data_IF_911415960440
#
_entry.id   IF_911415960440
#
_cell.length_a   1.000
_cell.length_b   1.000
_cell.length_c   1.000
_cell.angle_alpha   90.00
_cell.angle_beta   90.00
_cell.angle_gamma   90.00
#
_symmetry.space_group_name_H-M   'P 1'
#
loop_
_entity.id
_entity.type
_entity.pdbx_description
1 polymer ?
#
# COMPACT_ATOMS: atom_id res chain seq x y z
N UNK A 1 -4.64 -10.01 -0.52
CA UNK A 1 -3.16 -9.94 -0.15
C UNK A 1 -2.14 -10.59 -0.68
N UNK A 2 -2.61 -10.91 -2.25
CA UNK A 2 -1.16 -11.04 -3.13
C UNK A 2 -0.23 -9.45 -3.17
N UNK A 3 -1.15 -8.54 -3.38
CA UNK A 3 -0.66 -6.99 -3.61
C UNK A 3 0.11 -6.69 -2.08
N UNK A 4 -0.12 -6.72 -0.86
CA UNK A 4 0.87 -6.44 0.35
C UNK A 4 1.81 -7.47 0.23
N UNK A 5 1.78 -8.58 -0.25
CA UNK A 5 3.21 -9.47 -0.61
C UNK A 5 4.15 -8.52 -1.20
N UNK A 6 3.53 -8.13 -2.59
CA UNK A 6 4.29 -7.43 -3.58
C UNK A 6 4.80 -5.77 -2.95
N UNK A 7 3.99 -5.55 -2.26
CA UNK A 7 4.84 -4.17 -1.77
C UNK A 7 5.94 -4.46 -0.55
N UNK A 8 5.83 -5.97 -0.24
CA UNK A 8 7.02 -5.97 0.85
C UNK A 8 8.27 -6.89 0.15
N UNK A 9 7.59 -7.23 -0.71
CA UNK A 9 8.90 -7.97 -1.92
C UNK A 9 9.89 -6.71 -2.41
N UNK A 10 8.91 -5.72 -3.20
CA UNK A 10 9.62 -4.75 -3.69
C UNK A 10 10.46 -4.26 -2.68
N UNK A 11 10.01 -3.51 -1.77
CA UNK A 11 10.60 -3.19 -0.19
C UNK A 11 11.76 -3.70 -0.24
N UNK A 12 12.05 -5.04 0.13
CA UNK A 12 12.85 -5.94 0.25
C UNK A 12 14.43 -5.69 -0.63
N UNK A 13 13.61 -5.81 -2.38
CA UNK A 13 14.33 -5.61 -3.02
C UNK A 13 15.10 -4.24 -3.13
N UNK A 14 14.50 -3.46 -2.42
CA UNK A 14 14.97 -1.81 -3.11
C UNK A 14 14.45 -0.89 -4.55
N UNK A 15 13.09 -2.22 -4.60
CA UNK A 15 13.00 -1.36 -6.20
C UNK A 15 11.80 -0.32 -6.14
N UNK A 16 12.37 0.72 -6.20
CA UNK A 16 11.69 2.12 -6.16
C UNK A 16 10.47 2.10 -7.61
N UNK A 17 10.99 1.42 -8.70
CA UNK A 17 10.15 1.15 -9.53
C UNK A 17 8.80 0.37 -9.46
N UNK A 18 9.25 -0.66 -8.73
CA UNK A 18 8.13 -1.36 -8.72
C UNK A 18 6.76 -1.22 -7.32
N UNK A 19 7.85 -0.47 -6.67
CA UNK A 19 6.83 0.59 -5.34
C UNK A 19 6.14 1.16 -5.92
N UNK A 20 6.35 1.90 -7.06
CA UNK A 20 5.72 3.05 -7.73
C UNK A 20 4.81 2.65 -8.90
N UNK A 21 4.93 1.28 -9.66
CA UNK A 21 3.68 0.64 -10.20
C UNK A 21 2.93 0.19 -9.10
N UNK A 22 3.48 -0.38 -7.96
CA UNK A 22 2.21 -0.79 -7.20
C UNK A 22 1.33 0.21 -6.36
N UNK A 23 1.84 0.99 -6.27
CA UNK A 23 1.38 2.77 -5.61
C UNK A 23 0.53 3.10 -6.46
N UNK A 24 0.67 3.48 -8.01
CA UNK A 24 -0.25 3.83 -8.93
C UNK A 24 -1.53 2.75 -9.08
N UNK A 25 -1.19 1.36 -9.45
CA UNK A 25 -1.64 0.27 -9.38
C UNK A 25 -3.16 0.10 -8.20
N UNK A 26 -2.81 0.53 -6.65
CA UNK A 26 -3.57 0.79 -5.56
C UNK A 26 -4.01 1.78 -5.20
N UNK A 27 -3.57 2.52 -5.72
CA UNK A 27 -4.45 4.13 -5.97
C UNK A 27 -5.96 4.12 -6.06
N UNK A 28 -6.16 4.02 -7.55
CA UNK A 28 -7.57 3.69 -7.90
C UNK A 28 -8.52 3.00 -7.27
N UNK A 29 -8.08 2.04 -6.49
CA UNK A 29 -9.22 0.94 -5.64
C UNK A 29 -9.14 1.15 -4.59
N UNK A 30 -8.07 2.20 -3.76
CA UNK A 30 -8.47 2.53 -2.60
C UNK A 30 -8.90 4.02 -2.19
N UNK A 31 -8.71 4.60 -3.68
CA UNK A 31 -9.74 6.22 -3.45
C UNK A 31 -11.15 5.88 -3.35
N UNK A 32 -11.74 4.84 -4.08
CA UNK A 32 -13.31 4.57 -3.92
C UNK A 32 -13.21 4.23 -2.45
N UNK A 33 -12.12 3.75 -1.67
CA UNK A 33 -12.87 3.30 -0.39
C UNK A 33 -11.85 4.39 0.71
N UNK A 34 -11.46 5.83 0.04
CA UNK A 34 -10.99 7.18 0.79
C UNK A 34 -9.93 6.34 1.96
N UNK A 35 -9.19 5.39 1.70
CA UNK A 35 -7.97 5.14 1.99
C UNK A 35 -6.54 5.30 1.26
N UNK A 36 -7.13 5.93 0.67
CA UNK A 36 -5.31 6.15 -0.45
C UNK A 36 -4.25 6.95 0.24
N UNK A 37 -4.84 7.81 1.26
CA UNK A 37 -3.58 8.51 2.03
C UNK A 37 -2.45 7.71 1.94
N UNK A 38 -1.99 7.04 2.46
CA UNK A 38 -0.58 6.44 2.11
C UNK A 38 -0.27 6.31 1.41
N UNK A 39 -0.86 5.52 0.31
CA UNK A 39 0.13 5.75 -1.14
C UNK A 39 -0.02 6.83 -2.03
N UNK A 40 -0.73 8.11 -1.19
CA UNK A 40 -0.03 9.23 -2.00
C UNK A 40 1.05 9.65 -1.07
N UNK A 41 1.29 9.56 0.12
CA UNK A 41 2.34 10.03 0.69
C UNK A 41 3.82 8.98 -0.16
N UNK A 42 3.53 7.92 0.03
CA UNK A 42 4.72 6.89 -0.94
C UNK A 42 4.89 7.34 -2.32
N UNK A 43 3.62 7.40 -2.83
CA UNK A 43 4.11 8.01 -4.20
C UNK A 43 4.67 9.80 -4.48
N UNK A 44 4.86 11.06 -3.57
CA UNK A 44 5.32 12.24 -2.82
C UNK A 44 6.74 11.70 -3.39
N UNK A 45 7.31 10.65 -1.86
CA UNK A 45 8.61 9.80 -1.54
C UNK A 45 9.19 10.08 -3.10
N UNK A 46 8.44 9.14 -3.74
CA UNK A 46 8.96 8.19 -4.56
C UNK A 46 9.39 9.27 -5.95
N UNK A 47 8.70 10.65 -5.86
CA UNK A 47 8.57 11.45 -6.98
C UNK A 47 9.58 12.47 -6.54
N UNK A 48 10.22 12.33 -5.22
CA UNK A 48 10.42 13.52 -4.45
C UNK A 48 12.37 13.79 -5.11
N UNK A 49 12.67 15.38 -5.82
CA UNK A 49 13.65 15.34 -6.71
C UNK A 49 15.03 14.84 -5.48
N UNK A 50 14.73 14.83 -4.50
CA UNK A 50 15.68 14.44 -3.43
C UNK A 50 15.85 13.18 -2.81
N UNK A 51 16.67 12.19 -3.23
CA UNK A 51 16.67 10.46 -2.92
C UNK A 51 16.25 10.77 -1.46
N UNK A 52 15.01 9.84 -0.84
CA UNK A 52 14.63 9.65 0.00
C UNK A 52 15.60 9.04 0.33
N UNK A 53 15.19 9.12 2.55
CA UNK A 53 16.85 7.93 3.22
C UNK A 53 15.29 7.10 3.15
N UNK A 54 16.54 5.51 3.57
CA UNK A 54 15.94 4.15 3.59
C UNK A 54 14.67 4.26 4.56
N UNK A 55 15.15 4.91 5.59
CA UNK A 55 14.29 4.81 7.02
C UNK A 55 12.72 5.56 6.53
N UNK A 56 12.63 6.67 5.89
CA UNK A 56 11.84 7.75 5.06
C UNK A 56 10.30 6.58 4.53
N UNK A 57 10.88 6.12 3.53
CA UNK A 57 10.83 5.24 2.46
C UNK A 57 10.40 3.74 3.11
N UNK A 58 11.21 3.40 4.04
CA UNK A 58 10.59 2.47 4.83
C UNK A 58 9.50 2.43 5.69
N UNK A 59 9.41 3.92 6.33
CA UNK A 59 7.91 4.12 7.08
C UNK A 59 7.03 4.54 6.13
N UNK A 60 6.55 4.80 5.05
CA UNK A 60 5.95 5.15 3.77
C UNK A 60 5.31 4.09 3.83
N UNK A 61 6.28 2.73 3.22
CA UNK A 61 5.86 1.64 2.88
C UNK A 61 5.12 0.54 4.12
N UNK A 62 5.90 1.07 4.95
CA UNK A 62 5.00 0.14 6.45
C UNK A 62 3.31 0.83 6.66
N UNK A 63 3.48 2.08 6.11
CA UNK A 63 2.16 2.94 6.74
C UNK A 63 1.35 1.93 5.23
N UNK A 64 1.72 1.69 4.01
CA UNK A 64 0.47 1.18 3.32
C UNK A 64 0.36 -0.25 3.72
N UNK A 65 1.05 -1.33 4.00
CA UNK A 65 0.91 -2.14 4.29
C UNK A 65 0.34 -2.83 5.54
N UNK A 66 0.11 -1.43 6.43
CA UNK A 66 -0.41 -1.71 7.75
C UNK A 66 -2.32 -1.58 7.26
N UNK A 67 -2.76 -0.65 6.52
CA UNK A 67 -3.36 0.18 5.90
C UNK A 67 -4.12 -1.16 4.90
N UNK A 68 -3.41 -1.41 3.95
CA UNK A 68 -3.55 -2.72 3.30
C UNK A 68 -3.88 -3.99 3.67
N UNK A 69 -3.42 -4.21 4.89
CA UNK A 69 -3.67 -5.57 5.48
C UNK A 69 -5.27 -5.06 6.85
N UNK A 70 -5.48 -3.78 7.19
CA UNK A 70 -6.38 -3.57 7.46
C UNK A 70 -8.19 -3.35 6.90
N UNK A 71 -7.45 -2.88 5.58
CA UNK A 71 -8.82 -3.57 4.06
C UNK A 71 -9.15 -4.50 3.78
N UNK A 72 -8.23 -5.67 4.08
CA UNK A 72 -8.29 -6.88 3.83
C UNK A 72 -9.07 -7.12 4.90
N UNK A 73 -8.41 -6.91 5.75
CA UNK A 73 -9.04 -7.63 7.72
C UNK A 73 -10.96 -7.05 7.03
N UNK A 74 -11.14 -6.18 6.97
CA UNK A 74 -12.07 -5.50 7.19
C UNK A 74 -13.02 -6.03 6.21
N UNK A 75 -12.66 -6.29 5.14
CA UNK A 75 -13.33 -6.85 3.39
C UNK A 75 -13.72 -8.63 3.89
N UNK A 76 -13.12 -9.26 4.87
CA UNK A 76 -13.28 -10.40 5.03
C UNK A 76 -14.19 -10.84 6.34
N UNK A 77 -14.46 -9.84 7.73
CA UNK A 77 -15.26 -9.18 8.01
C UNK A 77 -16.95 -8.88 7.65
N UNK A 78 -16.63 -8.12 6.60
CA UNK A 78 -17.51 -8.14 5.78
C UNK A 78 -18.82 -8.91 5.07
N UNK A 79 -17.85 -9.84 4.54
CA UNK A 79 -18.29 -11.48 3.66
C UNK A 79 -18.39 -12.24 4.69
N UNK A 80 -18.11 -12.16 5.89
CA UNK A 80 -18.49 -13.24 6.97
C UNK A 80 -20.21 -13.31 7.14
N UNK A 81 -20.42 -11.68 7.53
CA UNK A 81 -21.79 -10.61 7.92
C UNK A 81 -22.74 -11.52 7.05
N UNK A 82 -22.41 -12.11 5.76
CA UNK A 82 -23.80 -12.13 4.68
C UNK A 82 -23.49 -13.65 4.14
N UNK A 83 -22.23 -14.31 4.91
CA UNK A 83 -22.19 -15.99 4.62
C UNK A 83 -22.68 -16.66 5.82
N UNK A 84 -23.47 -16.21 6.64
CA UNK A 84 -24.08 -16.83 7.78
C UNK A 84 -25.77 -17.15 7.45
N UNK A 85 -26.01 -17.49 5.81
CA UNK A 85 -26.81 -18.10 5.65
C UNK A 85 -27.16 -19.48 5.04
#
# INVERSE_FOLDING_TARGET
EKEMQAVREAKQRKDLQELNALTHHLRSSWEILRADQPLRELYKLLHCDGTPDDKTIGNAVKAVLDKGSEIIRLAKEERKKYNNG
#
